data_IF_164645657570
#
_entry.id   IF_164645657570
#
_cell.length_a   1.000
_cell.length_b   1.000
_cell.length_c   1.000
_cell.angle_alpha   90.00
_cell.angle_beta   90.00
_cell.angle_gamma   90.00
#
_symmetry.space_group_name_H-M   'P 1'
#
loop_
_entity.id
_entity.type
_entity.pdbx_description
1 polymer ?
#
# COMPACT_ATOMS: atom_id res chain seq x y z
N UNK A 1 5.04 -3.07 17.79
CA UNK A 1 4.20 -4.00 17.90
C UNK A 1 3.60 -3.80 16.29
N UNK A 2 3.31 -5.11 15.70
CA UNK A 2 2.73 -4.68 14.11
C UNK A 2 1.45 -4.40 14.41
N UNK A 3 1.19 -3.42 13.11
CA UNK A 3 -0.71 -3.31 13.16
C UNK A 3 -0.97 -3.12 11.88
N UNK A 4 -1.91 -4.11 11.31
CA UNK A 4 -2.50 -4.61 10.30
C UNK A 4 -3.79 -3.98 10.12
N UNK A 5 -3.69 -3.47 8.75
CA UNK A 5 -4.87 -2.78 8.13
C UNK A 5 -5.33 -3.42 7.10
N UNK A 6 -6.40 -3.39 6.31
CA UNK A 6 -6.55 -4.49 5.21
C UNK A 6 -7.14 -3.17 4.17
N UNK A 7 -7.08 -2.96 3.03
CA UNK A 7 -7.37 -2.06 1.82
C UNK A 7 -9.13 -2.36 1.96
N UNK A 8 -9.48 -1.58 1.83
CA UNK A 8 -11.11 -1.58 1.63
C UNK A 8 -11.81 -1.27 0.08
N UNK A 9 -10.27 -1.06 -1.03
CA UNK A 9 -10.73 -0.35 -2.31
C UNK A 9 -9.05 -0.18 -2.67
N UNK A 10 -8.85 -0.89 -3.88
CA UNK A 10 -8.07 -0.78 -4.68
C UNK A 10 -8.35 -0.74 -6.29
N UNK A 11 -7.41 0.43 -6.74
CA UNK A 11 -7.56 1.31 -8.06
C UNK A 11 -6.02 1.22 -8.70
N UNK A 12 -6.25 0.97 -10.12
CA UNK A 12 -4.39 1.12 -10.72
C UNK A 12 -4.81 2.17 -12.08
N UNK A 13 -3.92 2.79 -11.80
CA UNK A 13 -3.73 3.92 -13.39
C UNK A 13 -2.73 3.45 -13.87
N UNK A 14 -2.64 2.33 -15.31
CA UNK A 14 -1.61 2.39 -16.17
C UNK A 14 -0.76 3.17 -16.89
N UNK A 15 -1.44 4.46 -17.14
CA UNK A 15 -0.94 5.68 -17.80
C UNK A 15 -0.13 6.07 -16.78
N UNK A 16 0.27 6.03 -15.51
CA UNK A 16 1.24 6.87 -14.24
C UNK A 16 1.82 5.51 -14.10
N UNK A 17 1.41 4.13 -14.04
CA UNK A 17 1.94 3.15 -13.44
C UNK A 17 1.86 3.07 -12.06
N UNK A 18 0.82 3.64 -11.32
CA UNK A 18 0.05 4.26 -9.99
C UNK A 18 -1.12 3.48 -9.69
N UNK A 19 -0.49 2.48 -8.42
CA UNK A 19 -2.02 1.94 -7.44
C UNK A 19 -2.09 2.88 -6.28
N UNK A 20 -3.66 2.83 -6.23
CA UNK A 20 -3.93 3.29 -5.31
C UNK A 20 -4.79 2.81 -4.31
N UNK A 21 -4.37 2.79 -3.14
CA UNK A 21 -4.99 2.04 -2.04
C UNK A 21 -5.91 2.79 -1.10
N UNK A 22 -6.73 2.52 -0.97
CA UNK A 22 -8.11 3.05 0.75
C UNK A 22 -8.11 2.20 1.42
N UNK A 23 -7.95 2.27 2.86
CA UNK A 23 -8.28 1.73 3.49
C UNK A 23 -9.34 2.36 4.62
N UNK A 24 -9.32 3.57 4.40
CA UNK A 24 -10.28 4.58 5.40
C UNK A 24 -10.57 5.98 4.50
N UNK A 25 -11.04 6.85 5.29
CA UNK A 25 -11.38 8.15 4.98
C UNK A 25 -10.73 9.01 5.72
N UNK A 26 -11.37 10.45 5.81
CA UNK A 26 -10.42 11.42 6.68
C UNK A 26 -8.84 11.64 5.66
N UNK A 27 -8.84 11.71 4.52
CA UNK A 27 -7.21 12.07 4.16
C UNK A 27 -6.52 12.58 4.67
N UNK A 28 -5.98 13.23 5.18
CA UNK A 28 -4.86 14.32 5.48
C UNK A 28 -3.78 14.57 4.19
N UNK A 29 -2.39 15.29 4.27
CA UNK A 29 -1.60 15.78 3.56
C UNK A 29 -0.55 14.52 3.30
N UNK A 30 0.04 14.32 1.89
CA UNK A 30 0.67 13.07 2.13
C UNK A 30 1.92 13.08 1.78
N UNK A 31 2.48 12.46 2.67
CA UNK A 31 3.88 12.24 3.16
C UNK A 31 4.49 10.99 2.29
N UNK A 32 5.19 11.44 1.94
CA UNK A 32 6.76 10.45 1.00
C UNK A 32 7.34 9.20 2.28
N UNK A 33 6.78 8.17 1.99
CA UNK A 33 7.98 7.08 2.80
C UNK A 33 8.44 6.44 2.09
N UNK A 34 9.38 5.98 2.85
CA UNK A 34 10.42 4.87 2.38
C UNK A 34 9.60 3.70 3.15
N UNK A 35 8.88 2.23 1.86
CA UNK A 35 8.06 1.24 2.28
C UNK A 35 9.05 -0.23 1.59
N UNK A 36 8.44 -1.25 1.96
CA UNK A 36 8.79 -2.53 1.47
C UNK A 36 7.33 -3.32 0.72
N UNK A 37 7.50 -3.61 -0.50
CA UNK A 37 5.88 -3.88 -1.20
C UNK A 37 6.01 -5.47 -0.78
N UNK A 38 4.75 -6.21 -0.03
CA UNK A 38 4.59 -7.53 0.28
C UNK A 38 4.19 -8.33 -1.79
N UNK A 39 4.84 -8.73 -2.52
CA UNK A 39 4.68 -9.40 -3.26
C UNK A 39 4.38 -10.68 -3.49
N UNK A 40 2.72 -11.14 -4.08
CA UNK A 40 2.19 -12.24 -4.30
C UNK A 40 3.07 -13.09 -5.33
N UNK A 41 3.34 -14.75 -5.36
CA UNK A 41 4.11 -15.28 -6.51
C UNK A 41 4.20 -14.91 -7.78
N UNK A 42 2.99 -14.13 -8.15
CA UNK A 42 2.90 -13.42 -9.70
C UNK A 42 3.96 -12.14 -9.52
N UNK A 43 4.29 -12.14 -8.74
CA UNK A 43 4.82 -10.71 -8.55
C UNK A 43 3.96 -9.35 -8.50
N UNK A 44 2.59 -9.68 -8.36
CA UNK A 44 1.93 -8.67 -8.46
C UNK A 44 1.85 -8.11 -6.51
N UNK A 45 1.25 -6.85 -5.96
CA UNK A 45 1.10 -6.16 -5.14
C UNK A 45 -0.35 -7.15 -4.09
N UNK A 46 0.32 -7.51 -3.36
CA UNK A 46 -0.30 -8.01 -2.19
C UNK A 46 -0.28 -7.30 -0.62
N UNK A 47 0.53 -6.38 -0.57
CA UNK A 47 0.76 -5.14 0.37
C UNK A 47 1.62 -4.49 0.39
N UNK A 48 1.39 -3.58 1.60
CA UNK A 48 2.52 -2.76 1.35
C UNK A 48 3.00 -2.71 3.42
N UNK A 49 4.15 -2.97 3.53
CA UNK A 49 4.84 -2.33 4.68
C UNK A 49 5.09 -1.51 4.89
N UNK A 50 4.88 0.12 5.81
CA UNK A 50 5.13 1.06 6.20
C UNK A 50 5.77 1.27 7.24
N UNK A 51 6.46 -0.29 7.70
CA UNK A 51 7.45 0.17 8.64
C UNK A 51 8.91 0.50 8.28
N UNK A 52 9.08 1.46 8.79
CA UNK A 52 10.94 2.63 8.79
C UNK A 52 11.71 1.21 9.27
N UNK A 53 13.46 1.71 9.25
CA UNK A 53 14.04 0.42 10.07
C UNK A 53 14.07 0.69 11.55
N UNK A 54 12.85 1.38 11.91
CA UNK A 54 12.69 1.03 13.68
C UNK A 54 11.58 0.07 14.06
N UNK A 55 11.05 -0.62 12.94
CA UNK A 55 10.16 -1.35 13.27
C UNK A 55 8.54 -1.37 13.87
N UNK A 56 8.26 -0.10 14.12
CA UNK A 56 7.09 0.40 13.95
C UNK A 56 6.57 1.01 13.23
N UNK A 57 5.46 0.87 12.72
CA UNK A 57 4.23 1.11 11.50
C UNK A 57 3.23 0.28 11.39
N UNK A 58 2.93 0.48 10.20
CA UNK A 58 1.58 -0.06 9.82
C UNK A 58 1.52 -1.47 8.44
N UNK A 59 1.21 -2.19 8.27
CA UNK A 59 1.08 -3.09 7.34
C UNK A 59 -0.58 -2.92 6.35
N UNK A 60 0.12 -2.80 5.26
CA UNK A 60 -1.41 -2.11 4.15
C UNK A 60 -1.49 -4.02 3.71
N UNK A 61 -2.69 -4.32 4.18
CA UNK A 61 -2.68 -5.62 3.02
C UNK A 61 -3.79 -5.25 2.01
N UNK A 62 -3.81 -6.07 0.53
CA UNK A 62 -4.36 -6.03 -0.22
C UNK A 62 -5.50 -7.39 -0.22
N UNK A 63 -4.48 -8.45 0.44
CA UNK A 63 -5.45 -9.66 0.53
C UNK A 63 -4.95 -10.39 1.30
N UNK A 64 -4.94 -11.51 1.57
CA UNK A 64 -4.66 -12.57 2.73
C UNK A 64 -3.00 -12.65 2.95
N UNK A 65 -2.67 -12.53 4.13
CA UNK A 65 -1.26 -12.54 4.38
C UNK A 65 -0.34 -13.86 3.78
N UNK A 66 -1.26 -15.12 3.87
CA UNK A 66 -0.25 -16.25 2.95
C UNK A 66 -0.47 -16.19 1.51
N UNK A 67 -0.74 -15.34 0.78
CA UNK A 67 -0.30 -14.66 -0.30
C UNK A 67 0.67 -14.04 -0.71
N UNK A 68 0.93 -13.91 0.16
CA UNK A 68 3.06 -12.85 -0.10
C UNK A 68 3.78 -14.21 0.35
N UNK A 69 4.60 -14.04 -1.03
CA UNK A 69 5.54 -15.06 -1.64
C UNK A 69 6.89 -14.47 -1.44
N UNK A 70 7.03 -12.91 -1.49
CA UNK A 70 7.94 -12.21 -1.72
C UNK A 70 8.30 -10.47 -1.33
N UNK A 71 8.84 -10.26 -1.26
CA UNK A 71 9.30 -8.68 -0.66
C UNK A 71 10.66 -8.31 -1.16
N UNK A 72 10.44 -6.18 -1.69
CA UNK A 72 10.84 -5.75 -2.10
C UNK A 72 10.83 -4.59 -1.36
N UNK A 73 12.06 -4.48 -0.50
CA UNK A 73 12.43 -2.92 0.38
C UNK A 73 12.80 -1.73 -0.80
N UNK A 74 12.81 -0.45 0.17
CA UNK A 74 13.11 0.58 -0.77
C UNK A 74 12.34 1.27 -1.87
N UNK A 75 11.58 1.09 -1.76
CA UNK A 75 10.24 1.63 -2.49
C UNK A 75 9.74 2.62 -1.62
N UNK A 76 9.59 3.61 -2.82
CA UNK A 76 8.70 5.25 -2.80
C UNK A 76 7.15 5.60 -2.45
N UNK A 77 6.46 5.35 -1.07
CA UNK A 77 5.53 5.53 -1.32
C UNK A 77 4.63 6.65 -0.64
N UNK A 78 3.78 7.46 -1.54
CA UNK A 78 3.00 8.27 -0.76
C UNK A 78 1.89 7.96 0.11
N UNK A 79 1.96 8.41 1.25
CA UNK A 79 0.75 8.11 2.21
C UNK A 79 0.06 9.47 2.99
N UNK A 80 -1.06 9.20 2.55
CA UNK A 80 -2.06 10.19 3.63
C UNK A 80 -2.58 9.57 4.92
N UNK A 81 -2.69 9.96 6.19
CA UNK A 81 -3.36 9.34 7.45
C UNK A 81 -4.52 10.27 7.61
N UNK A 82 -5.28 9.33 8.48
CA UNK A 82 -6.62 10.08 9.44
C UNK A 82 -5.96 10.76 10.65
N UNK A 83 -7.08 11.45 11.03
CA UNK A 83 -6.53 12.24 12.15
C UNK A 83 -6.23 11.73 13.40
N UNK A 84 -6.16 10.37 13.79
CA UNK A 84 -5.37 9.43 14.18
C UNK A 84 -4.08 8.93 14.18
N UNK A 85 -3.51 9.45 12.90
CA UNK A 85 -2.27 8.73 12.39
C UNK A 85 -2.69 7.66 11.41
N UNK A 86 -3.50 6.83 11.42
CA UNK A 86 -3.71 5.83 10.70
C UNK A 86 -4.00 5.56 9.15
N UNK A 87 -3.15 5.06 8.55
CA UNK A 87 -3.06 5.12 6.70
C UNK A 87 -4.38 5.28 6.85
N UNK A 88 -4.98 5.81 5.70
CA UNK A 88 -6.38 6.02 5.10
C UNK A 88 -6.01 6.12 3.54
N UNK A 89 -5.01 6.65 2.84
CA UNK A 89 -4.28 6.23 1.25
C UNK A 89 -3.22 6.26 0.65
N UNK A 90 -3.37 5.08 0.44
CA UNK A 90 -1.67 5.29 -0.40
C UNK A 90 -1.64 5.24 -2.15
N UNK A 91 -0.95 5.92 -2.05
CA UNK A 91 -0.01 6.03 -3.42
C UNK A 91 1.11 5.03 -4.04
N UNK A 92 1.13 4.12 -4.60
CA UNK A 92 2.16 2.84 -4.32
C UNK A 92 2.46 2.89 -6.16
N UNK A 93 3.70 3.99 -6.61
CA UNK A 93 4.17 4.02 -8.03
C UNK A 93 4.84 2.90 -8.53
N UNK A 94 4.96 2.35 -9.67
CA UNK A 94 5.65 1.20 -10.25
C UNK A 94 5.10 -0.42 -9.78
N UNK A 95 4.18 -0.17 -8.75
CA UNK A 95 3.41 -1.65 -8.19
C UNK A 95 2.09 -1.71 -9.32
N UNK A 96 1.98 -3.31 -9.41
CA UNK A 96 0.52 -3.52 -10.27
C UNK A 96 -0.14 -4.32 -8.78
N UNK A 97 -1.41 -4.38 -8.71
CA UNK A 97 -2.43 -4.86 -7.99
C UNK A 97 -3.32 -5.69 -8.69
N UNK A 98 -3.21 -7.08 -7.87
CA UNK A 98 -4.06 -8.25 -8.42
C UNK A 98 -5.76 -7.99 -8.62
N UNK A 99 -5.78 -8.34 -9.95
CA UNK A 99 -7.93 -7.88 -9.75
C UNK A 99 -8.28 -6.85 -9.42
N UNK A 100 -7.32 -5.43 -9.22
CA UNK A 100 -7.98 -4.03 -9.40
C UNK A 100 -8.42 -3.54 -10.63
N UNK A 101 -9.76 -2.44 -9.89
CA UNK A 101 -10.68 -1.37 -10.83
C UNK A 101 -9.56 -1.14 -11.43
N UNK A 102 -9.27 -0.74 -12.99
CA UNK A 102 -8.66 0.12 -13.91
C UNK A 102 -9.68 1.71 -13.67
N UNK A 103 -8.77 2.53 -13.44
CA UNK A 103 -9.22 3.79 -13.33
C UNK A 103 -8.02 4.79 -14.13
N UNK A 104 -8.52 5.71 -15.12
CA UNK A 104 -7.88 6.97 -15.35
C UNK A 104 -8.45 7.84 -14.77
N UNK A 105 -7.02 8.67 -13.60
CA UNK A 105 -7.09 10.01 -12.96
C UNK A 105 -6.40 10.97 -14.11
#
# INVERSE_FOLDING_TARGET
MLRDINATHVSFDPSAELTIVRTGTGDGPFVRRTATLLLDAAGTLAGVDLRGPGGDGWVVMLGPHEDVASTEGGHSVDVASDETGKPSLLRVPGARPRGAEMSIL
#
